data_IF_250992909692
#
_entry.id   IF_250992909692
#
_cell.length_a   1.000
_cell.length_b   1.000
_cell.length_c   1.000
_cell.angle_alpha   90.00
_cell.angle_beta   90.00
_cell.angle_gamma   90.00
#
_symmetry.space_group_name_H-M   'P 1'
#
loop_
_entity.id
_entity.type
_entity.pdbx_description
1 polymer ?
#
# COMPACT_ATOMS: atom_id res chain seq x y z
N UNK A 1 -30.23 -44.48 -32.13
CA UNK A 1 -28.58 -44.68 -31.16
C UNK A 1 -27.46 -43.53 -31.78
N UNK A 2 -27.16 -43.31 -33.11
CA UNK A 2 -26.21 -42.78 -33.37
C UNK A 2 -26.09 -41.37 -32.93
N UNK A 3 -27.40 -40.74 -32.96
CA UNK A 3 -26.92 -39.24 -32.67
C UNK A 3 -27.18 -39.06 -31.02
N UNK A 4 -27.37 -39.69 -30.18
CA UNK A 4 -26.62 -39.96 -28.96
C UNK A 4 -25.27 -39.75 -28.43
N UNK A 5 -24.90 -40.50 -29.42
CA UNK A 5 -23.26 -40.32 -29.32
C UNK A 5 -22.86 -39.21 -29.90
N UNK A 6 -23.31 -37.79 -30.44
CA UNK A 6 -23.12 -36.83 -30.76
C UNK A 6 -23.53 -35.89 -29.60
N UNK A 7 -24.13 -35.67 -29.56
CA UNK A 7 -24.72 -35.25 -28.02
C UNK A 7 -23.87 -34.84 -26.91
N UNK A 8 -23.29 -36.14 -26.52
CA UNK A 8 -22.80 -36.17 -25.12
C UNK A 8 -21.43 -35.39 -25.26
N UNK A 9 -20.16 -35.20 -26.21
CA UNK A 9 -19.54 -34.48 -26.54
C UNK A 9 -19.74 -33.01 -27.02
N UNK A 10 -21.12 -32.68 -27.27
CA UNK A 10 -21.26 -31.39 -27.49
C UNK A 10 -22.03 -30.53 -26.30
N UNK A 11 -22.79 -31.41 -25.32
CA UNK A 11 -22.82 -31.04 -24.09
C UNK A 11 -21.59 -30.81 -23.05
N UNK A 12 -20.56 -31.65 -23.42
CA UNK A 12 -19.28 -31.40 -22.36
C UNK A 12 -18.78 -29.62 -22.72
N UNK A 13 -18.45 -29.98 -24.32
CA UNK A 13 -18.08 -28.46 -24.31
C UNK A 13 -19.16 -27.46 -24.25
N UNK A 14 -19.94 -27.73 -23.90
CA UNK A 14 -21.20 -26.43 -23.25
C UNK A 14 -20.39 -26.17 -21.70
N UNK A 15 -20.56 -27.39 -21.28
CA UNK A 15 -20.03 -27.18 -19.76
C UNK A 15 -19.00 -26.17 -19.48
N UNK A 16 -17.61 -26.79 -20.29
CA UNK A 16 -16.72 -26.34 -20.24
C UNK A 16 -16.47 -24.46 -20.39
N UNK A 17 -17.53 -24.16 -21.49
CA UNK A 17 -17.36 -22.69 -21.97
C UNK A 17 -18.77 -22.01 -20.82
N UNK A 18 -19.39 -22.51 -20.31
CA UNK A 18 -20.18 -22.06 -18.56
C UNK A 18 -19.47 -21.93 -17.71
N UNK A 19 -18.04 -22.17 -17.58
CA UNK A 19 -17.29 -22.33 -16.11
C UNK A 19 -15.94 -21.02 -16.41
N UNK A 20 -16.11 -20.35 -17.80
CA UNK A 20 -15.45 -19.52 -17.52
C UNK A 20 -15.60 -17.69 -17.00
N UNK A 21 -15.69 -18.02 -15.86
CA UNK A 21 -16.55 -17.03 -14.88
C UNK A 21 -14.71 -16.23 -14.18
N UNK A 22 -14.07 -15.54 -14.97
CA UNK A 22 -13.39 -14.27 -14.63
C UNK A 22 -13.52 -13.76 -14.05
N UNK A 23 -13.96 -13.78 -12.59
CA UNK A 23 -14.48 -12.80 -11.71
C UNK A 23 -13.46 -12.36 -10.95
N UNK A 24 -13.19 -11.10 -11.22
CA UNK A 24 -12.00 -10.03 -10.87
C UNK A 24 -12.93 -9.25 -10.00
N UNK A 25 -12.50 -10.13 -8.53
CA UNK A 25 -12.83 -9.70 -6.94
C UNK A 25 -11.97 -8.45 -6.87
N UNK A 26 -10.50 -8.13 -7.34
CA UNK A 26 -9.73 -7.21 -7.11
C UNK A 26 -10.51 -5.84 -7.54
N UNK A 27 -11.30 -5.68 -8.08
CA UNK A 27 -12.30 -4.06 -8.55
C UNK A 27 -12.54 -3.62 -7.37
N UNK A 28 -13.23 -4.84 -5.94
CA UNK A 28 -13.78 -3.95 -5.41
C UNK A 28 -12.95 -3.58 -4.65
N UNK A 29 -11.24 -3.53 -4.10
CA UNK A 29 -10.55 -3.30 -3.18
C UNK A 29 -9.91 -1.71 -3.19
N UNK A 30 -9.97 -1.27 -2.50
CA UNK A 30 -9.54 0.55 -2.56
C UNK A 30 -8.51 0.30 -1.09
N UNK A 31 -7.45 0.59 -1.68
CA UNK A 31 -6.07 0.46 -0.53
C UNK A 31 -6.13 1.41 0.76
N UNK A 32 -6.82 2.93 -0.26
CA UNK A 32 -6.92 4.04 0.50
C UNK A 32 -8.08 4.26 1.27
N UNK A 33 -8.64 3.39 1.94
CA UNK A 33 -9.70 2.87 3.35
C UNK A 33 -9.00 2.94 4.43
N UNK A 34 -9.29 3.19 5.03
CA UNK A 34 -8.74 3.54 6.38
C UNK A 34 -6.89 4.49 6.30
N UNK A 35 -6.45 5.04 5.22
CA UNK A 35 -5.26 5.97 5.08
C UNK A 35 -5.12 7.35 5.60
N UNK A 36 -6.73 7.58 5.71
CA UNK A 36 -7.26 8.89 6.45
C UNK A 36 -7.54 9.17 8.08
N UNK A 37 -6.69 9.83 8.62
CA UNK A 37 -6.76 9.74 10.21
C UNK A 37 -6.41 8.60 10.88
N UNK A 38 -7.03 8.06 11.57
CA UNK A 38 -6.41 6.73 12.96
C UNK A 38 -7.06 5.71 12.08
N UNK A 39 -7.34 5.49 11.28
CA UNK A 39 -7.54 3.88 10.60
C UNK A 39 -5.88 3.13 10.47
N UNK A 40 -4.97 4.28 10.01
CA UNK A 40 -3.43 3.70 10.04
C UNK A 40 -3.49 2.35 8.85
N UNK A 41 -3.79 2.71 8.24
CA UNK A 41 -3.70 1.38 6.97
C UNK A 41 -2.66 1.91 6.34
N UNK A 42 -2.12 1.56 5.53
CA UNK A 42 -1.32 1.58 4.11
C UNK A 42 -1.57 1.66 2.64
N UNK A 43 -1.61 2.16 1.66
CA UNK A 43 -2.10 2.11 0.16
C UNK A 43 -1.18 1.68 -0.65
N UNK A 44 -0.01 1.28 0.09
CA UNK A 44 1.34 0.30 -0.89
C UNK A 44 0.64 -1.70 -0.87
N UNK A 45 1.74 -1.74 -1.97
CA UNK A 45 1.26 -2.93 -2.64
C UNK A 45 1.95 -4.39 -1.58
N UNK A 46 1.06 -5.47 -1.35
CA UNK A 46 1.58 -6.64 -1.16
C UNK A 46 0.89 -7.53 -1.39
N UNK A 47 1.36 -8.78 -1.10
CA UNK A 47 0.78 -9.92 -1.35
C UNK A 47 0.41 -10.61 -0.05
N UNK A 48 -1.09 -11.38 0.31
CA UNK A 48 -1.37 -11.88 1.52
C UNK A 48 -0.19 -12.38 2.11
N UNK A 49 -0.11 -12.39 3.08
CA UNK A 49 0.66 -12.62 4.57
C UNK A 49 2.28 -12.16 3.95
N UNK A 50 2.51 -11.15 2.91
CA UNK A 50 3.59 -11.25 2.52
C UNK A 50 4.48 -10.63 3.28
N UNK A 51 5.66 -10.44 3.58
CA UNK A 51 6.78 -10.25 4.36
C UNK A 51 7.26 -8.63 4.27
N UNK A 52 6.73 -8.60 3.10
CA UNK A 52 6.78 -6.66 2.39
C UNK A 52 6.04 -6.18 1.69
N UNK A 53 5.84 -4.71 2.77
CA UNK A 53 4.62 -4.25 2.70
C UNK A 53 5.39 -3.03 1.80
N UNK A 54 5.16 -2.53 0.22
CA UNK A 54 6.05 -1.65 -0.03
C UNK A 54 4.97 -0.13 -0.57
N UNK A 55 5.45 0.16 0.42
CA UNK A 55 4.67 1.72 0.31
C UNK A 55 5.37 3.15 0.40
N UNK A 56 4.25 4.11 -0.05
CA UNK A 56 4.98 5.26 0.27
C UNK A 56 4.37 5.88 1.99
N UNK A 57 5.57 6.85 2.23
CA UNK A 57 5.49 7.18 3.58
C UNK A 57 5.52 8.57 3.05
N UNK A 58 4.55 9.32 3.98
CA UNK A 58 3.90 11.00 3.91
C UNK A 58 4.75 11.57 4.52
N UNK A 59 5.36 11.16 5.83
CA UNK A 59 6.29 12.14 7.17
C UNK A 59 7.29 10.75 7.35
N UNK A 60 8.21 11.57 8.05
CA UNK A 60 9.32 10.29 9.05
C UNK A 60 9.42 11.43 10.55
N UNK A 61 7.89 10.81 11.31
CA UNK A 61 8.00 11.53 12.55
C UNK A 61 9.24 10.93 13.74
N UNK A 62 9.87 11.74 13.81
CA UNK A 62 10.84 10.93 15.29
C UNK A 62 9.94 10.50 16.39
N UNK A 63 10.14 9.50 16.96
CA UNK A 63 9.88 8.93 18.27
C UNK A 63 9.73 9.72 19.16
N UNK A 64 10.79 10.45 19.67
CA UNK A 64 11.32 11.90 20.28
C UNK A 64 11.34 13.13 20.14
N UNK A 65 11.21 13.76 20.34
CA UNK A 65 11.47 15.40 20.26
C UNK A 65 12.03 16.01 21.66
N UNK A 66 13.47 16.45 21.81
CA UNK A 66 13.76 17.10 22.92
C UNK A 66 14.05 15.94 24.35
N UNK A 67 14.13 14.74 24.45
CA UNK A 67 13.75 14.15 25.69
C UNK A 67 12.10 13.76 25.99
N UNK A 68 11.32 14.18 25.02
CA UNK A 68 9.56 13.74 25.46
C UNK A 68 8.80 12.95 24.26
N UNK A 69 8.27 12.28 24.65
CA UNK A 69 7.51 11.48 23.73
C UNK A 69 6.69 12.70 22.56
N UNK A 70 6.61 12.57 21.08
CA UNK A 70 6.29 12.68 20.38
C UNK A 70 5.17 12.78 20.08
N UNK A 71 3.93 12.77 19.67
CA UNK A 71 2.51 12.48 19.92
C UNK A 71 2.28 12.31 18.51
N UNK A 72 2.92 13.32 17.61
CA UNK A 72 2.56 13.45 16.26
C UNK A 72 2.62 11.92 15.46
N UNK A 73 3.62 11.24 16.27
CA UNK A 73 3.94 9.83 15.65
C UNK A 73 3.18 8.86 15.75
N UNK A 74 2.18 9.14 16.58
CA UNK A 74 0.85 8.54 16.65
C UNK A 74 -0.24 8.87 15.17
N UNK A 75 0.32 9.98 14.33
CA UNK A 75 -0.35 9.99 13.18
C UNK A 75 -0.37 9.13 12.22
N UNK A 76 0.99 8.91 12.30
CA UNK A 76 1.81 8.18 11.27
C UNK A 76 2.31 6.22 11.50
N UNK A 77 1.29 6.02 11.89
CA UNK A 77 1.87 4.62 12.24
C UNK A 77 2.11 3.58 11.21
N UNK A 78 1.29 3.81 10.15
CA UNK A 78 1.65 2.84 8.96
C UNK A 78 2.37 3.76 8.08
N UNK A 79 3.24 5.22 7.71
CA UNK A 79 3.52 6.06 7.38
C UNK A 79 3.42 6.60 6.41
N UNK A 80 1.76 6.47 6.39
CA UNK A 80 0.94 6.91 5.21
C UNK A 80 -0.23 8.31 5.73
N UNK A 81 -0.26 9.37 5.75
CA UNK A 81 -1.75 9.76 5.46
C UNK A 81 -2.21 10.52 4.54
N UNK A 82 -3.71 9.92 4.05
CA UNK A 82 -3.92 10.47 3.10
C UNK A 82 -4.14 11.88 2.82
N UNK A 83 -4.26 12.94 3.46
CA UNK A 83 -4.41 14.39 3.22
C UNK A 83 -2.79 15.41 2.93
N UNK A 84 -1.64 14.49 3.81
CA UNK A 84 -0.19 14.97 3.36
C UNK A 84 -0.09 15.26 1.71
N UNK A 85 0.34 16.42 1.15
CA UNK A 85 0.26 16.67 0.12
C UNK A 85 1.83 16.29 -0.69
N UNK A 86 2.64 15.66 0.39
CA UNK A 86 4.19 15.30 -0.07
C UNK A 86 4.44 13.87 0.24
N UNK A 87 5.52 13.43 -0.53
CA UNK A 87 6.02 11.45 -0.07
C UNK A 87 7.15 12.03 0.31
N UNK A 88 7.43 11.14 1.09
CA UNK A 88 9.00 11.31 1.41
C UNK A 88 10.16 9.76 0.78
N UNK A 89 9.43 9.16 0.61
CA UNK A 89 9.71 8.50 -0.20
C UNK A 89 8.91 6.56 -0.37
N UNK A 90 9.38 5.76 -0.84
CA UNK A 90 8.78 4.07 -0.69
C UNK A 90 9.95 3.64 0.66
N UNK A 91 8.94 2.73 1.16
CA UNK A 91 10.06 1.56 2.37
C UNK A 91 9.27 0.45 2.08
N UNK A 92 10.01 -0.62 2.67
CA UNK A 92 9.84 -2.03 2.34
C UNK A 92 8.78 -2.49 3.58
N UNK A 93 8.70 -2.02 4.68
CA UNK A 93 8.07 -2.78 6.36
C UNK A 93 7.36 -1.83 6.44
N UNK A 94 5.93 -2.23 6.89
CA UNK A 94 4.58 -1.68 7.43
C UNK A 94 3.94 -2.00 8.54
N UNK A 95 3.21 -1.37 9.37
CA UNK A 95 2.31 -2.03 9.76
C UNK A 95 1.00 -1.66 9.54
N UNK A 96 0.08 -2.56 9.49
CA UNK A 96 -1.25 -1.72 9.39
C UNK A 96 -2.39 -1.97 10.20
N UNK A 97 -2.91 -1.12 11.01
CA UNK A 97 -3.78 -0.35 11.67
C UNK A 97 -3.46 -0.67 12.91
N UNK A 98 -2.34 -0.66 13.48
CA UNK A 98 -1.85 -0.03 14.92
C UNK A 98 -1.91 1.17 15.42
N UNK A 99 -1.40 1.45 16.59
CA UNK A 99 -1.24 2.34 17.98
C UNK A 99 -0.22 2.70 17.95
N UNK A 100 0.86 2.83 17.11
CA UNK A 100 2.29 3.08 17.45
C UNK A 100 2.88 2.88 16.08
N UNK A 101 3.96 3.48 15.93
CA UNK A 101 4.84 3.93 14.74
C UNK A 101 6.21 2.76 14.84
N UNK A 102 6.24 2.36 13.94
CA UNK A 102 7.78 1.07 13.77
C UNK A 102 7.69 1.13 12.22
N UNK A 103 8.46 0.32 11.96
CA UNK A 103 8.94 -0.27 10.66
C UNK A 103 9.74 1.37 9.65
N UNK A 104 9.21 1.04 8.27
CA UNK A 104 9.50 2.40 7.53
C UNK A 104 10.47 1.88 6.87
N UNK A 105 11.41 0.65 6.67
CA UNK A 105 12.82 0.14 6.69
C UNK A 105 13.25 0.46 5.19
N UNK A 106 14.34 0.48 4.86
CA UNK A 106 14.86 0.40 3.43
C UNK A 106 13.77 1.71 2.21
N UNK A 107 14.02 3.18 3.07
CA UNK A 107 12.80 3.55 2.01
C UNK A 107 14.02 4.37 0.83
N UNK A 108 13.67 4.01 -0.37
CA UNK A 108 13.50 4.43 -1.74
C UNK A 108 13.37 5.86 -2.03
N UNK A 109 13.63 6.95 -2.57
CA UNK A 109 13.16 8.07 -3.15
C UNK A 109 14.38 8.20 -4.65
N UNK A 110 13.30 8.20 -5.93
CA UNK A 110 13.31 8.79 -7.14
C UNK A 110 13.91 9.48 -6.94
N UNK A 111 15.23 10.51 -7.35
CA UNK A 111 15.16 11.59 -7.63
C UNK A 111 15.99 12.13 -8.99
N UNK A 112 15.78 13.23 -9.37
CA UNK A 112 16.20 13.78 -10.67
C UNK A 112 16.77 15.40 -10.62
N UNK A 113 18.04 15.58 -10.78
CA UNK A 113 18.27 17.02 -10.74
C UNK A 113 19.40 16.93 -9.27
N UNK A 114 19.61 17.91 -8.91
CA UNK A 114 19.72 17.92 -7.88
C UNK A 114 19.98 16.98 -6.75
N UNK A 115 21.17 16.24 -6.17
CA UNK A 115 21.00 15.62 -5.14
C UNK A 115 21.06 16.01 -3.61
N UNK A 116 19.71 15.79 -3.21
CA UNK A 116 19.40 16.34 -1.81
C UNK A 116 19.74 14.29 -0.86
N UNK A 117 20.26 14.26 0.67
CA UNK A 117 20.54 13.72 1.02
C UNK A 117 19.45 13.43 2.61
N UNK A 118 18.80 14.02 2.21
CA UNK A 118 17.88 14.58 3.61
C UNK A 118 16.37 14.64 3.35
N UNK A 119 15.49 14.21 3.70
CA UNK A 119 13.92 14.84 3.10
C UNK A 119 13.56 16.33 3.38
N UNK A 120 12.74 16.58 2.83
CA UNK A 120 12.26 18.72 3.09
C UNK A 120 11.61 17.69 4.30
N UNK A 121 10.66 19.11 4.78
CA UNK A 121 9.46 18.87 5.47
C UNK A 121 8.59 19.76 4.67
N UNK A 122 7.60 19.69 5.54
CA UNK A 122 5.90 19.83 4.77
C UNK A 122 5.97 21.73 4.60
N UNK A 123 6.48 22.10 5.57
CA UNK A 123 6.76 23.59 5.04
C UNK A 123 7.45 23.52 4.45
N UNK A 124 8.59 22.86 3.90
CA UNK A 124 9.65 23.50 3.19
C UNK A 124 10.73 22.35 2.42
N UNK A 125 9.28 21.69 1.01
CA UNK A 125 9.46 20.40 0.42
C UNK A 125 10.36 20.50 -0.66
N UNK A 126 10.61 21.43 -1.00
CA UNK A 126 11.63 21.32 -2.11
C UNK A 126 13.34 22.11 -1.34
N UNK A 127 13.29 21.90 -0.25
CA UNK A 127 14.96 21.83 -0.03
C UNK A 127 15.62 20.58 0.92
N UNK A 128 14.74 19.34 0.40
CA UNK A 128 15.61 18.23 0.45
C UNK A 128 14.93 17.35 -1.06
N UNK A 129 15.18 15.96 -0.84
CA UNK A 129 14.40 15.57 -1.95
C UNK A 129 13.27 14.94 -2.17
#
# INVERSE_FOLDING_TARGET
MKKIFILLPLLNIFCIAAQDKNDNFIQYINPFIGTQRMGHTYPGATLPFGMVQLSPDTDTIPYEDNGEYNRKVYEYCSGYQYDDPTIVGFSHTHFSGTGHSDLGDILIMPTAGTLYLNPGTDEQPGKGY
#
